data_IF_126980296990
#
_entry.id   IF_126980296990
#
_cell.length_a   1.000
_cell.length_b   1.000
_cell.length_c   1.000
_cell.angle_alpha   90.00
_cell.angle_beta   90.00
_cell.angle_gamma   90.00
#
_symmetry.space_group_name_H-M   'P 1'
#
loop_
_entity.id
_entity.type
_entity.pdbx_description
1 polymer ?
#
# COMPACT_ATOMS: atom_id res chain seq x y z
N UNK A 1 -19.08 -3.94 -12.03
CA UNK A 1 -17.61 -4.36 -11.33
C UNK A 1 -18.31 -5.83 -10.79
N UNK A 2 -17.08 -6.57 -10.51
CA UNK A 2 -17.59 -8.06 -10.37
C UNK A 2 -17.81 -8.13 -8.84
N UNK A 3 -18.84 -8.80 -8.14
CA UNK A 3 -18.93 -9.14 -6.80
C UNK A 3 -17.96 -10.04 -6.10
N UNK A 4 -16.83 -10.63 -6.57
CA UNK A 4 -15.23 -10.55 -5.97
C UNK A 4 -14.67 -9.44 -5.52
N UNK A 5 -14.63 -8.54 -6.15
CA UNK A 5 -13.56 -7.12 -5.62
C UNK A 5 -14.12 -6.39 -4.07
N UNK A 6 -15.52 -6.64 -3.92
CA UNK A 6 -15.93 -6.02 -3.00
C UNK A 6 -15.69 -7.26 -1.45
N UNK A 7 -15.35 -8.11 -1.53
CA UNK A 7 -14.79 -9.06 -0.40
C UNK A 7 -13.20 -9.14 -0.38
N UNK A 8 -12.44 -8.20 -1.34
CA UNK A 8 -11.17 -7.82 -1.23
C UNK A 8 -10.51 -7.25 0.26
N UNK A 9 -9.59 -7.84 1.03
CA UNK A 9 -9.49 -7.44 1.84
C UNK A 9 -8.84 -6.04 2.11
N UNK A 10 -8.65 -5.35 0.99
CA UNK A 10 -7.96 -4.10 0.44
C UNK A 10 -9.35 -3.49 1.04
N UNK A 11 -10.77 -3.84 1.78
CA UNK A 11 -11.84 -2.89 1.58
C UNK A 11 -11.57 -2.73 3.07
N UNK A 12 -11.75 -3.63 4.12
CA UNK A 12 -11.12 -3.19 5.40
C UNK A 12 -9.28 -2.65 5.26
N UNK A 13 -9.81 -1.20 5.82
CA UNK A 13 -8.49 -0.55 5.86
C UNK A 13 -7.61 -1.09 7.34
N UNK A 14 -7.98 -2.03 7.87
CA UNK A 14 -7.58 -2.52 9.32
C UNK A 14 -6.75 -3.76 8.88
N UNK A 15 -6.94 -3.96 7.38
CA UNK A 15 -5.75 -5.07 6.81
C UNK A 15 -4.46 -4.58 6.31
N UNK A 16 -4.33 -3.49 6.02
CA UNK A 16 -2.95 -2.17 5.59
C UNK A 16 -3.13 -1.20 6.19
N UNK A 17 -3.62 -0.74 6.96
CA UNK A 17 -3.44 0.48 7.65
C UNK A 17 -2.80 0.27 9.22
N UNK A 18 -1.54 0.42 9.11
CA UNK A 18 -1.11 0.43 10.66
C UNK A 18 -1.31 1.25 11.75
N UNK A 19 -1.14 2.24 11.88
CA UNK A 19 -1.16 3.71 12.65
C UNK A 19 -0.08 4.03 12.23
N UNK A 20 0.34 4.94 13.61
CA UNK A 20 1.98 5.55 14.05
C UNK A 20 2.76 4.49 14.37
N UNK A 21 3.70 3.60 13.11
CA UNK A 21 4.70 3.12 13.06
C UNK A 21 5.74 3.78 12.63
N UNK A 22 6.97 3.06 12.93
CA UNK A 22 8.29 3.60 12.40
C UNK A 22 8.82 3.14 11.12
N UNK A 23 9.62 3.13 10.15
CA UNK A 23 10.09 2.72 9.29
C UNK A 23 10.40 1.20 9.20
N UNK A 24 11.18 1.32 10.55
CA UNK A 24 11.76 -0.79 11.17
C UNK A 24 10.33 -1.48 11.27
N UNK A 25 9.71 -0.94 11.62
CA UNK A 25 8.92 -1.28 12.34
C UNK A 25 7.82 -2.13 11.50
N UNK A 26 7.65 -1.27 10.38
CA UNK A 26 7.45 -1.29 8.89
C UNK A 26 8.29 -2.61 8.56
N UNK A 27 9.51 -2.63 8.11
CA UNK A 27 9.91 -3.94 7.53
C UNK A 27 10.56 -5.11 7.98
N UNK A 28 10.74 -4.87 9.63
CA UNK A 28 10.55 -6.00 10.25
C UNK A 28 8.24 -7.02 10.04
N UNK A 29 7.48 -6.00 9.71
CA UNK A 29 6.06 -6.38 9.85
C UNK A 29 5.93 -7.00 8.22
N UNK A 30 6.64 -6.62 7.13
CA UNK A 30 7.18 -7.16 5.60
C UNK A 30 8.20 -8.20 5.75
N UNK A 31 9.00 -8.56 6.12
CA UNK A 31 10.19 -8.68 6.67
C UNK A 31 9.67 -10.59 6.23
N UNK A 32 10.22 -11.34 5.14
CA UNK A 32 9.99 -12.92 4.54
C UNK A 32 8.48 -12.56 3.92
N UNK A 33 7.31 -11.37 3.73
CA UNK A 33 6.52 -11.56 2.47
C UNK A 33 6.36 -11.06 1.43
N UNK A 34 5.46 -12.08 0.92
CA UNK A 34 5.98 -11.95 -0.69
C UNK A 34 5.69 -10.72 -1.47
N UNK A 35 6.33 -10.62 -2.70
CA UNK A 35 6.39 -9.41 -3.68
C UNK A 35 4.60 -8.53 -3.50
N UNK A 36 4.72 -7.70 -3.57
CA UNK A 36 2.92 -6.60 -3.18
C UNK A 36 3.24 -6.88 -2.13
N UNK A 37 3.20 -7.41 -0.92
CA UNK A 37 2.90 -7.41 0.15
C UNK A 37 3.23 -5.64 0.47
N UNK A 38 2.19 -5.23 1.36
CA UNK A 38 2.26 -3.89 1.97
C UNK A 38 1.53 -3.26 3.03
N UNK A 39 1.53 -2.07 4.03
CA UNK A 39 1.23 -1.54 4.71
C UNK A 39 1.38 -0.06 4.46
N UNK A 40 0.28 0.54 4.83
CA UNK A 40 0.20 1.94 4.97
C UNK A 40 0.25 2.29 6.41
N UNK A 41 1.07 3.65 6.41
CA UNK A 41 1.30 4.13 8.06
C UNK A 41 1.40 5.40 8.31
N UNK A 42 1.50 6.15 9.14
CA UNK A 42 2.00 7.84 9.27
C UNK A 42 2.57 7.82 8.78
N UNK A 43 2.85 9.12 8.59
CA UNK A 43 4.19 9.53 8.41
C UNK A 43 5.01 10.48 9.35
N UNK A 44 5.79 10.52 9.87
CA UNK A 44 6.54 12.19 11.31
C UNK A 44 6.18 13.13 10.45
N UNK A 45 5.77 13.82 9.47
CA UNK A 45 5.52 14.57 8.60
C UNK A 45 4.03 14.87 8.78
N UNK A 46 3.65 15.92 9.62
CA UNK A 46 2.28 16.24 9.51
C UNK A 46 1.58 16.59 8.18
N UNK A 47 0.45 15.58 7.64
CA UNK A 47 -0.31 15.96 6.82
C UNK A 47 0.44 14.90 5.67
N UNK A 48 0.88 13.76 5.82
CA UNK A 48 1.92 12.66 5.05
C UNK A 48 1.43 11.61 5.44
N UNK A 49 1.16 10.54 5.00
CA UNK A 49 1.55 8.85 5.31
C UNK A 49 2.67 8.24 4.63
N UNK A 50 3.00 7.22 4.93
CA UNK A 50 4.21 6.06 3.67
C UNK A 50 3.54 4.87 3.54
N UNK A 51 3.72 4.45 2.38
CA UNK A 51 3.29 3.32 1.87
C UNK A 51 4.66 2.27 1.86
N UNK A 52 4.79 1.64 2.82
CA UNK A 52 5.69 0.48 2.51
C UNK A 52 5.11 -1.17 2.04
N UNK A 53 6.06 -1.02 0.63
CA UNK A 53 5.71 -2.53 -0.13
C UNK A 53 7.20 -3.07 -0.22
N UNK A 54 6.96 -4.67 -0.65
CA UNK A 54 7.74 -5.52 -0.80
C UNK A 54 7.82 -5.82 -2.52
N UNK A 55 8.77 -5.10 -2.88
CA UNK A 55 9.41 -6.11 -4.29
C UNK A 55 10.78 -6.52 -4.53
N UNK A 56 10.71 -7.42 -5.32
CA UNK A 56 12.37 -7.72 -5.68
C UNK A 56 13.13 -8.41 -4.37
N UNK A 57 12.09 -8.89 -3.47
CA UNK A 57 12.53 -9.37 -1.58
C UNK A 57 13.16 -8.12 -1.02
N UNK A 58 13.01 -6.51 -1.48
CA UNK A 58 13.33 -5.37 -0.92
C UNK A 58 12.16 -4.45 0.28
N UNK A 59 12.01 -4.04 1.03
CA UNK A 59 10.49 -3.31 1.18
C UNK A 59 11.05 -1.81 0.98
N UNK A 60 10.16 -0.99 -0.29
CA UNK A 60 10.50 0.41 -0.44
C UNK A 60 9.45 0.80 0.54
N UNK A 61 9.67 2.30 0.19
CA UNK A 61 9.05 3.33 1.14
C UNK A 61 8.56 4.53 0.25
N UNK A 62 7.30 4.58 0.25
CA UNK A 62 7.04 5.62 -0.66
C UNK A 62 6.26 6.80 -0.18
N UNK A 63 6.09 7.83 0.03
CA UNK A 63 5.32 8.84 0.67
C UNK A 63 4.25 9.09 0.20
N UNK A 64 3.16 9.10 0.55
CA UNK A 64 1.85 9.62 0.39
C UNK A 64 1.56 10.98 0.79
N UNK A 65 1.06 12.07 -0.45
CA UNK A 65 0.90 13.33 -0.31
C UNK A 65 -0.44 13.44 -0.03
N UNK A 66 -0.92 14.06 1.38
CA UNK A 66 -2.28 15.14 1.46
C UNK A 66 -2.33 15.59 0.64
N UNK A 67 -2.95 16.25 -0.12
CA UNK A 67 -3.35 17.72 -1.20
C UNK A 67 -5.09 18.14 -0.65
N UNK A 68 -4.90 19.43 -0.90
CA UNK A 68 -6.26 19.12 -1.28
C UNK A 68 -7.11 18.90 -2.35
N UNK A 69 -6.43 18.66 -3.36
CA UNK A 69 -6.61 17.66 -4.58
C UNK A 69 -7.05 16.28 -4.23
N UNK A 70 -6.65 15.60 -2.97
CA UNK A 70 -6.61 14.54 -2.95
C UNK A 70 -5.26 13.89 -2.63
N UNK A 71 -4.99 12.08 -2.05
CA UNK A 71 -4.02 12.06 -2.11
C UNK A 71 -3.00 11.31 -2.97
N UNK A 72 -1.95 10.90 -2.95
CA UNK A 72 -1.38 10.09 -4.06
C UNK A 72 0.34 10.19 -3.70
N UNK A 73 0.98 9.34 -4.36
CA UNK A 73 2.48 9.19 -4.48
C UNK A 73 3.34 10.30 -5.51
N UNK A 74 2.81 11.03 -6.81
CA UNK A 74 3.00 12.17 -6.97
C UNK A 74 2.08 12.79 -7.53
N UNK A 75 2.49 14.27 -8.26
CA UNK A 75 1.95 15.32 -9.02
C UNK A 75 1.87 14.12 -10.47
N UNK A 76 0.62 14.60 -11.31
CA UNK A 76 -0.58 15.25 -11.17
C UNK A 76 -1.53 14.25 -10.27
N UNK A 77 -0.64 12.92 -10.29
CA UNK A 77 -1.78 11.20 -9.72
C UNK A 77 -2.25 11.87 -8.24
N UNK A 78 -2.42 13.07 -7.61
CA UNK A 78 -3.00 13.34 -6.18
C UNK A 78 -4.42 13.31 -6.24
N UNK A 79 -5.69 12.37 -6.83
CA UNK A 79 -6.22 12.33 -7.52
C UNK A 79 -7.09 11.68 -6.58
N UNK A 80 -7.23 10.74 -5.51
CA UNK A 80 -7.72 9.92 -4.78
C UNK A 80 -8.33 10.80 -3.12
N UNK A 81 -9.91 10.77 -3.00
CA UNK A 81 -10.64 11.06 -2.19
C UNK A 81 -9.94 10.65 -0.34
N UNK A 82 -9.52 8.98 -0.47
CA UNK A 82 -9.14 8.60 0.66
C UNK A 82 -7.89 7.63 0.52
N UNK A 83 -7.34 7.01 1.40
CA UNK A 83 -6.51 5.98 1.42
C UNK A 83 -6.65 4.67 0.71
N UNK A 84 -7.74 4.44 0.73
CA UNK A 84 -8.95 3.48 0.61
C UNK A 84 -8.45 2.95 -0.82
N UNK A 85 -9.13 4.52 -1.24
CA UNK A 85 -9.25 4.04 -2.77
C UNK A 85 -8.10 4.59 -3.24
N UNK A 86 -7.16 5.16 -2.99
CA UNK A 86 -5.50 4.82 -3.88
C UNK A 86 -5.22 3.58 -3.71
N UNK A 87 -5.44 2.69 -2.05
CA UNK A 87 -5.48 1.48 -2.13
C UNK A 87 -6.17 0.72 -3.52
N UNK A 88 -7.42 0.84 -3.44
CA UNK A 88 -8.14 -0.22 -4.24
C UNK A 88 -7.74 0.73 -6.05
N UNK A 89 -7.35 1.31 -6.46
CA UNK A 89 -6.70 1.91 -6.89
C UNK A 89 -5.16 1.11 -7.51
N UNK A 90 -4.26 1.21 -6.53
CA UNK A 90 -2.85 0.49 -7.01
C UNK A 90 -2.80 -0.83 -6.65
N UNK A 91 -4.14 -1.31 -6.15
CA UNK A 91 -4.12 -3.17 -6.31
C UNK A 91 -4.57 -3.54 -7.59
N UNK A 92 -4.81 -2.89 -8.23
CA UNK A 92 -4.78 -3.10 -9.97
C UNK A 92 -4.16 -2.81 -11.41
N UNK A 93 -3.14 -1.20 -10.40
CA UNK A 93 -2.19 -0.82 -11.26
C UNK A 93 -1.01 -0.75 -10.72
N UNK A 94 0.03 -0.96 -11.17
CA UNK A 94 1.44 -0.95 -10.97
C UNK A 94 1.68 0.11 -10.71
N UNK A 95 3.11 0.50 -9.09
CA UNK A 95 3.53 1.57 -9.00
C UNK A 95 5.11 2.11 -9.84
N UNK A 96 4.96 1.15 -11.41
CA UNK A 96 5.94 1.73 -12.46
C UNK A 96 5.61 3.00 -12.95
N UNK A 97 4.37 3.23 -12.93
CA UNK A 97 3.85 5.02 -13.49
C UNK A 97 4.86 6.01 -12.70
N UNK A 98 5.28 5.65 -11.43
CA UNK A 98 5.75 6.65 -10.65
C UNK A 98 7.43 6.40 -10.77
N UNK A 99 7.73 5.46 -10.96
CA UNK A 99 9.24 5.12 -10.60
C UNK A 99 9.52 3.50 -11.41
N UNK A 100 10.36 3.27 -12.25
CA UNK A 100 10.53 1.98 -12.99
C UNK A 100 11.25 0.85 -12.29
N UNK A 101 11.43 0.89 -10.73
CA UNK A 101 11.77 0.18 -10.05
C UNK A 101 10.89 -0.34 -9.06
N UNK A 102 9.61 0.16 -9.43
CA UNK A 102 8.21 0.09 -8.21
C UNK A 102 7.40 -0.65 -9.14
N UNK A 103 8.02 -1.74 -10.25
CA UNK A 103 6.97 -2.64 -11.04
C UNK A 103 6.26 -3.55 -10.32
N UNK A 104 5.27 -2.90 -9.28
CA UNK A 104 4.49 -4.08 -7.70
C UNK A 104 3.45 -3.24 -7.57
N UNK A 105 2.20 -3.90 -7.53
CA UNK A 105 0.94 -3.54 -7.35
C UNK A 105 0.68 -3.78 -6.08
N UNK A 106 -0.16 -2.98 -4.60
CA UNK A 106 -0.33 -3.45 -3.96
C UNK A 106 -1.20 -4.49 -3.55
N UNK A 107 -1.00 -5.56 -3.63
CA UNK A 107 -1.28 -7.12 -3.66
C UNK A 107 -1.98 -7.79 -2.21
N UNK A 108 -1.12 -7.67 -1.37
CA UNK A 108 -1.34 -8.52 -0.66
C UNK A 108 -1.16 -7.55 1.00
N UNK A 109 -2.72 -7.27 1.06
CA UNK A 109 -2.39 -6.19 2.90
C UNK A 109 -1.64 -7.24 3.91
N UNK A 110 -0.69 -6.47 4.73
CA UNK A 110 0.19 -7.01 5.86
C UNK A 110 -0.70 -8.03 6.87
N UNK A 111 -1.96 -7.26 7.10
CA UNK A 111 -2.85 -8.12 8.12
C UNK A 111 -3.98 -9.00 7.49
N UNK A 112 -4.23 -8.83 5.76
CA UNK A 112 -4.78 -10.03 5.42
C UNK A 112 -4.16 -11.55 5.36
N UNK A 113 -5.61 -12.43 6.07
CA UNK A 113 -4.98 -13.69 5.67
C UNK A 113 -4.60 -14.00 4.39
N UNK A 114 -3.17 -14.55 4.17
CA UNK A 114 -3.13 -14.54 2.95
C UNK A 114 -3.58 -15.87 2.74
N UNK A 115 -3.98 -16.42 1.71
CA UNK A 115 -5.08 -17.80 1.45
C UNK A 115 -3.70 -18.39 1.51
N UNK A 116 -3.53 -19.32 2.38
CA UNK A 116 -2.89 -20.32 2.46
C UNK A 116 -2.12 -21.16 1.33
N UNK A 117 -1.44 -20.84 0.57
CA UNK A 117 -0.86 -21.68 -0.55
C UNK A 117 -0.48 -23.13 0.15
N UNK A 118 -1.22 -24.11 0.02
CA UNK A 118 -1.68 -25.37 0.53
C UNK A 118 -0.21 -26.33 -0.72
N UNK A 119 0.50 -26.44 0.71
CA UNK A 119 1.51 -27.20 0.14
C UNK A 119 1.24 -27.94 -1.23
#
# INVERSE_FOLDING_TARGET
MNEEDENLPHYDEKTWFVGDINRIQAEDLLCGKPDGAFLIRESSKKGCYACSVVTEGEVKHCVIYSTPRGYGFAEPYNLYSTLKELVLHYQHTSLVQHNDSLNVRLAYPVYAQMPSLCR
#
